data_IF_121673362287
#
_entry.id   IF_121673362287
#
_cell.length_a   1.000
_cell.length_b   1.000
_cell.length_c   1.000
_cell.angle_alpha   90.00
_cell.angle_beta   90.00
_cell.angle_gamma   90.00
#
_symmetry.space_group_name_H-M   'P 1'
#
loop_
_entity.id
_entity.type
_entity.pdbx_description
1 polymer ?
#
# COMPACT_ATOMS: atom_id res chain seq x y z
N UNK A 1 33.48 29.79 16.86
CA UNK A 1 34.03 28.27 15.58
C UNK A 1 34.36 27.15 17.03
N UNK A 2 34.13 26.16 16.46
CA UNK A 2 33.89 24.60 17.03
C UNK A 2 35.77 24.17 16.73
N UNK A 3 36.54 24.00 17.55
CA UNK A 3 37.76 23.90 17.44
C UNK A 3 38.07 22.54 16.64
N UNK A 4 38.91 22.74 15.80
CA UNK A 4 39.35 21.64 14.30
C UNK A 4 39.37 19.70 15.10
N UNK A 5 40.01 20.12 16.55
CA UNK A 5 40.39 18.97 17.13
C UNK A 5 38.84 18.20 17.58
N UNK A 6 37.97 19.25 18.18
CA UNK A 6 36.42 18.87 18.31
C UNK A 6 36.14 18.18 17.42
N UNK A 7 36.19 18.74 16.68
CA UNK A 7 35.26 18.03 14.98
C UNK A 7 36.02 16.98 14.95
N UNK A 8 37.20 16.63 15.14
CA UNK A 8 38.40 15.48 14.49
C UNK A 8 37.59 14.19 15.69
N UNK A 9 37.43 14.86 16.62
CA UNK A 9 36.73 13.65 17.52
C UNK A 9 35.23 13.42 17.61
N UNK A 10 34.66 13.90 16.67
CA UNK A 10 33.21 13.49 16.34
C UNK A 10 33.21 12.65 14.89
N UNK A 11 34.26 12.24 14.46
CA UNK A 11 34.48 11.94 13.16
C UNK A 11 33.68 10.15 13.36
N UNK A 12 34.54 9.70 14.61
CA UNK A 12 33.93 8.00 14.83
C UNK A 12 32.77 7.58 15.16
N UNK A 13 32.32 8.70 15.74
CA UNK A 13 30.75 8.95 16.12
C UNK A 13 29.90 8.98 15.00
N UNK A 14 30.32 10.05 14.03
CA UNK A 14 29.60 9.78 13.06
C UNK A 14 29.60 9.01 12.26
N UNK A 15 31.08 7.93 12.00
CA UNK A 15 30.98 6.96 10.94
C UNK A 15 30.47 5.70 11.17
N UNK A 16 30.15 5.69 13.11
CA UNK A 16 28.98 4.61 13.72
C UNK A 16 27.41 5.00 13.27
N UNK A 17 27.22 6.08 13.39
CA UNK A 17 26.04 6.15 13.26
C UNK A 17 25.91 6.08 11.32
N UNK A 18 26.64 6.46 11.24
CA UNK A 18 25.87 6.40 9.19
C UNK A 18 26.62 4.56 9.38
N UNK A 19 27.03 3.92 9.62
CA UNK A 19 26.95 2.80 9.43
C UNK A 19 25.90 1.82 9.62
N UNK A 20 25.91 2.17 11.53
CA UNK A 20 24.46 1.86 11.98
C UNK A 20 22.95 2.19 11.34
N UNK A 21 22.85 2.80 10.47
CA UNK A 21 21.99 3.74 10.07
C UNK A 21 21.75 3.93 8.53
N UNK A 22 22.77 2.83 8.04
CA UNK A 22 23.22 3.44 6.47
C UNK A 22 21.73 2.78 5.30
N UNK A 23 21.15 1.70 6.30
CA UNK A 23 19.67 1.55 5.66
C UNK A 23 18.60 2.47 5.45
N UNK A 24 18.92 3.12 6.65
CA UNK A 24 17.73 4.24 6.28
C UNK A 24 18.17 5.57 5.21
N UNK A 25 19.73 5.44 5.43
CA UNK A 25 20.20 6.84 4.60
C UNK A 25 19.61 5.94 3.28
N UNK A 26 20.32 4.60 3.01
CA UNK A 26 19.65 4.72 1.37
C UNK A 26 18.31 5.03 0.72
N UNK A 27 17.68 4.19 1.86
CA UNK A 27 16.01 4.27 1.81
C UNK A 27 15.94 6.17 1.27
N UNK A 28 16.50 6.77 2.52
CA UNK A 28 16.23 8.72 1.87
C UNK A 28 16.60 9.07 0.82
N UNK A 29 18.15 8.41 0.39
CA UNK A 29 19.11 8.58 -1.02
C UNK A 29 17.81 8.22 -2.03
N UNK A 30 17.27 6.67 -1.72
CA UNK A 30 16.28 6.74 -2.99
C UNK A 30 14.77 7.06 -2.87
N UNK A 31 14.81 7.20 -2.00
CA UNK A 31 12.78 7.46 -2.09
C UNK A 31 12.47 9.18 -2.23
N UNK A 32 13.35 10.22 -1.88
CA UNK A 32 13.72 11.20 -1.52
C UNK A 32 14.80 11.99 -2.56
N UNK A 33 16.01 12.06 -2.49
CA UNK A 33 17.07 12.34 -3.56
C UNK A 33 16.97 12.37 -5.07
N UNK A 34 17.06 10.71 -5.19
CA UNK A 34 16.78 10.50 -6.61
C UNK A 34 14.97 10.86 -7.05
N UNK A 35 14.32 11.02 -6.47
CA UNK A 35 13.14 11.97 -6.77
C UNK A 35 13.41 12.56 -6.90
N UNK A 36 13.66 13.24 -6.38
CA UNK A 36 13.74 14.94 -6.88
C UNK A 36 14.87 15.25 -8.16
N UNK A 37 16.21 14.74 -8.32
CA UNK A 37 16.87 14.66 -9.09
C UNK A 37 16.09 14.73 -10.69
N UNK A 38 15.61 13.10 -10.50
CA UNK A 38 14.69 12.61 -11.77
C UNK A 38 13.62 13.68 -12.27
N UNK A 39 12.57 13.88 -11.42
CA UNK A 39 11.71 15.12 -11.72
C UNK A 39 12.45 16.16 -12.05
N UNK A 40 13.21 16.41 -11.59
CA UNK A 40 13.67 17.98 -12.08
C UNK A 40 14.51 17.57 -13.69
N UNK A 41 15.61 17.04 -14.07
CA UNK A 41 16.10 16.38 -14.88
C UNK A 41 14.86 15.93 -15.97
N UNK A 42 13.84 15.57 -15.72
CA UNK A 42 12.63 15.09 -16.62
C UNK A 42 11.58 15.73 -16.96
N UNK A 43 11.38 16.42 -15.92
CA UNK A 43 9.92 17.23 -15.76
C UNK A 43 8.87 16.22 -15.74
N UNK A 44 9.12 15.25 -15.78
CA UNK A 44 7.83 13.83 -15.45
C UNK A 44 8.04 13.68 -13.97
N UNK A 45 6.89 13.51 -13.70
CA UNK A 45 6.30 12.80 -12.74
C UNK A 45 6.51 11.85 -12.26
N UNK A 46 7.12 10.76 -11.06
CA UNK A 46 7.93 9.14 -10.91
C UNK A 46 6.82 8.80 -11.10
N UNK A 47 5.59 8.51 -10.99
CA UNK A 47 4.27 7.69 -11.09
C UNK A 47 4.16 7.61 -12.82
N UNK A 48 4.25 8.34 -13.35
CA UNK A 48 4.30 8.35 -15.08
C UNK A 48 5.57 7.78 -15.44
N UNK A 49 6.89 7.60 -15.62
CA UNK A 49 7.70 7.73 -15.54
C UNK A 49 8.11 5.94 -15.06
N UNK A 50 7.31 5.29 -14.34
CA UNK A 50 7.19 4.20 -13.86
C UNK A 50 6.09 3.50 -15.14
N UNK A 51 4.85 4.09 -15.17
CA UNK A 51 3.94 4.01 -16.19
C UNK A 51 4.99 3.70 -17.33
N UNK A 52 5.45 4.73 -17.92
CA UNK A 52 5.99 4.61 -19.19
C UNK A 52 6.74 3.22 -19.18
N UNK A 53 7.89 2.86 -18.25
CA UNK A 53 8.51 1.71 -18.42
C UNK A 53 7.92 0.68 -18.51
N UNK A 54 6.72 0.41 -17.64
CA UNK A 54 6.27 -0.80 -17.78
C UNK A 54 5.54 -1.13 -18.32
N UNK A 55 4.47 0.24 -19.67
CA UNK A 55 3.99 0.21 -20.97
C UNK A 55 4.78 -0.50 -21.81
N UNK A 56 6.15 0.01 -21.60
CA UNK A 56 7.38 -0.37 -22.88
C UNK A 56 7.80 -2.01 -22.76
N UNK A 57 8.09 -2.21 -21.35
CA UNK A 57 8.57 -3.83 -21.06
C UNK A 57 7.76 -4.96 -20.57
N UNK A 58 6.36 -4.70 -20.38
CA UNK A 58 5.68 -5.45 -19.69
C UNK A 58 4.56 -6.13 -21.25
N UNK A 59 3.82 -7.30 -20.78
CA UNK A 59 3.24 -7.91 -22.00
C UNK A 59 1.91 -7.69 -21.51
N UNK A 60 1.04 -6.76 -22.52
CA UNK A 60 -0.61 -6.51 -22.59
C UNK A 60 -1.65 -8.12 -22.11
N UNK A 61 -2.22 -7.55 -21.33
CA UNK A 61 -3.01 -9.04 -20.44
C UNK A 61 -2.45 -9.81 -19.51
N UNK A 62 -1.17 -9.58 -19.29
CA UNK A 62 -0.41 -10.38 -18.15
C UNK A 62 -0.16 -9.86 -17.52
N UNK A 63 -0.97 -10.01 -15.82
CA UNK A 63 -0.97 -9.29 -14.91
C UNK A 63 0.48 -9.34 -13.95
N UNK A 64 0.85 -11.03 -14.11
CA UNK A 64 2.21 -11.01 -13.86
C UNK A 64 2.86 -10.66 -14.36
N UNK A 65 3.63 -10.65 -15.21
CA UNK A 65 4.88 -9.69 -16.50
C UNK A 65 4.57 -8.45 -15.67
N UNK A 66 3.21 -7.95 -15.83
CA UNK A 66 2.80 -6.52 -15.34
C UNK A 66 3.73 -6.17 -13.90
N UNK A 67 3.12 -7.10 -12.50
CA UNK A 67 3.76 -6.98 -11.55
C UNK A 67 5.49 -6.82 -11.53
N UNK A 68 5.99 -8.63 -12.19
CA UNK A 68 7.06 -8.26 -12.58
C UNK A 68 8.27 -7.05 -13.03
N UNK A 69 7.81 -6.55 -14.27
CA UNK A 69 8.04 -5.31 -14.32
C UNK A 69 8.12 -4.07 -13.74
N UNK A 70 6.93 -3.88 -13.23
CA UNK A 70 6.95 -2.90 -12.00
C UNK A 70 8.48 -2.98 -10.73
N UNK A 71 8.08 -4.82 -10.50
CA UNK A 71 9.52 -4.98 -9.84
C UNK A 71 11.00 -4.46 -9.87
N UNK A 72 11.08 -5.18 -11.09
CA UNK A 72 12.60 -4.39 -12.26
C UNK A 72 12.77 -2.87 -11.78
N UNK A 73 11.90 -2.29 -12.44
CA UNK A 73 11.33 -1.14 -12.01
C UNK A 73 12.13 -0.42 -10.82
N UNK A 74 11.08 -1.00 -10.08
CA UNK A 74 11.27 -0.48 -8.03
C UNK A 74 12.99 -0.56 -7.78
N UNK A 75 13.84 -1.96 -8.03
CA UNK A 75 14.86 -2.56 -8.10
C UNK A 75 15.89 -1.74 -8.69
N UNK A 76 15.44 -1.27 -10.05
CA UNK A 76 16.92 -0.87 -11.17
C UNK A 76 16.84 0.50 -11.34
N UNK A 77 15.91 1.09 -11.41
CA UNK A 77 15.30 2.77 -11.74
C UNK A 77 15.07 3.36 -10.64
N UNK A 78 13.88 3.24 -10.11
CA UNK A 78 13.69 4.39 -9.34
C UNK A 78 12.90 3.65 -8.00
N UNK A 79 12.57 3.85 -6.65
CA UNK A 79 12.20 3.58 -5.62
C UNK A 79 10.83 3.63 -5.93
N UNK A 80 9.50 2.70 -5.72
CA UNK A 80 8.19 3.07 -5.76
C UNK A 80 7.89 2.28 -4.13
N UNK A 81 6.58 3.27 -3.50
CA UNK A 81 6.88 2.95 -2.36
C UNK A 81 4.69 1.96 -2.81
N UNK A 82 5.19 0.43 -2.60
CA UNK A 82 4.45 -0.18 -3.06
C UNK A 82 4.34 -1.53 -2.30
N UNK A 83 3.14 -2.02 -2.39
CA UNK A 83 3.31 -3.66 -1.02
C UNK A 83 4.60 -4.70 -1.67
N UNK A 84 4.91 -4.68 -2.61
CA UNK A 84 6.33 -5.50 -3.18
C UNK A 84 6.14 -6.87 -3.11
N UNK A 85 6.95 -7.60 -3.49
CA UNK A 85 6.78 -8.80 -4.18
C UNK A 85 6.37 -9.63 -2.70
N UNK A 86 7.19 -9.60 -1.49
CA UNK A 86 7.03 -10.58 -0.34
C UNK A 86 5.95 -9.97 0.35
N UNK A 87 5.58 -9.24 0.50
CA UNK A 87 3.98 -8.89 1.16
C UNK A 87 3.05 -9.00 0.59
N UNK A 88 3.55 -8.42 -1.19
CA UNK A 88 2.18 -8.88 -1.99
C UNK A 88 1.46 -10.50 -2.20
N UNK A 89 2.50 -11.36 -1.77
CA UNK A 89 2.06 -12.98 -1.84
C UNK A 89 1.31 -13.39 -0.49
N UNK A 90 1.56 -12.22 0.80
CA UNK A 90 0.80 -12.60 1.72
C UNK A 90 -1.06 -11.68 1.09
N UNK A 91 -0.69 -11.10 0.80
CA UNK A 91 -2.18 -10.18 -0.07
C UNK A 91 -2.73 -11.30 -0.90
N UNK A 92 -1.93 -11.68 -2.04
CA UNK A 92 -2.64 -12.44 -2.54
C UNK A 92 -3.52 -13.95 -1.96
N UNK A 93 -2.65 -14.46 -1.22
CA UNK A 93 -2.89 -15.33 -0.76
C UNK A 93 -4.62 -15.60 0.63
N UNK A 94 -4.02 -14.43 1.19
CA UNK A 94 -5.13 -14.21 2.12
C UNK A 94 -6.44 -13.81 0.64
N UNK A 95 -6.60 -13.04 -0.08
CA UNK A 95 -7.59 -12.94 -1.62
C UNK A 95 -8.36 -14.40 -1.61
N UNK A 96 -7.24 -15.43 -2.07
CA UNK A 96 -7.29 -16.77 -2.86
C UNK A 96 -8.18 -17.54 -1.82
N UNK A 97 -7.28 -17.68 -0.27
CA UNK A 97 -8.07 -18.48 0.66
C UNK A 97 -9.28 -17.94 1.17
N UNK A 98 -9.94 -16.54 1.18
CA UNK A 98 -10.97 -16.44 1.42
C UNK A 98 -12.05 -15.67 0.32
N UNK A 99 -11.49 -15.86 -0.19
CA UNK A 99 -12.68 -15.93 -1.48
C UNK A 99 -13.58 -14.95 -1.58
N UNK A 100 -13.21 -13.32 -1.28
CA UNK A 100 -13.95 -11.94 -1.04
C UNK A 100 -14.88 -11.34 -2.03
N UNK A 101 -15.91 -11.55 -2.03
CA UNK A 101 -16.89 -10.94 -3.18
C UNK A 101 -16.90 -9.65 -3.48
N UNK A 102 -16.73 -8.64 -2.17
CA UNK A 102 -16.74 -7.19 -1.82
C UNK A 102 -15.35 -6.51 -1.34
N UNK A 103 -14.38 -6.05 -1.77
CA UNK A 103 -13.50 -5.91 -1.80
C UNK A 103 -12.73 -4.11 -1.90
N UNK A 104 -12.48 -3.97 -0.71
CA UNK A 104 -12.17 -2.31 -0.35
C UNK A 104 -10.36 -2.07 -0.56
N UNK A 105 -9.75 -1.48 -1.03
CA UNK A 105 -8.34 -1.20 -1.35
C UNK A 105 -8.33 0.58 -1.10
N UNK A 106 -7.52 1.06 -0.09
CA UNK A 106 -7.65 2.65 0.59
C UNK A 106 -6.64 2.73 -0.38
N UNK A 107 -5.87 3.49 -0.93
CA UNK A 107 -4.22 3.81 -1.26
C UNK A 107 -3.99 2.84 -2.81
N UNK A 108 -4.71 3.40 -3.67
CA UNK A 108 -4.23 2.58 -5.34
C UNK A 108 -3.01 3.02 -5.71
N UNK A 109 -2.56 4.07 -5.30
CA UNK A 109 -1.40 4.57 -5.96
C UNK A 109 -0.86 4.02 -7.52
N UNK A 110 -0.04 3.10 -8.18
CA UNK A 110 -0.04 2.94 -9.48
C UNK A 110 -0.82 1.39 -9.84
N UNK A 111 -1.56 1.44 -8.92
CA UNK A 111 -2.47 0.06 -8.65
C UNK A 111 -1.35 -1.50 -9.14
N UNK A 112 -0.35 -1.58 -8.03
CA UNK A 112 0.28 -2.78 -7.81
C UNK A 112 -0.26 -4.34 -7.49
N UNK A 113 -1.12 -3.37 -5.76
CA UNK A 113 -1.46 -4.39 -4.77
C UNK A 113 -2.81 -4.71 -5.67
N UNK A 114 -3.87 -3.29 -6.25
CA UNK A 114 -4.54 -3.82 -7.14
C UNK A 114 -4.51 -4.96 -7.91
N UNK A 115 -3.48 -4.84 -8.75
CA UNK A 115 -3.61 -6.22 -9.50
C UNK A 115 -3.41 -7.09 -9.12
N UNK A 116 -2.61 -7.53 -7.93
CA UNK A 116 -2.51 -8.88 -7.12
C UNK A 116 -3.85 -9.18 -6.38
N UNK A 117 -4.50 -8.08 -6.26
CA UNK A 117 -5.81 -8.61 -5.51
C UNK A 117 -6.84 -9.20 -6.83
N UNK A 118 -7.30 -7.86 -7.87
CA UNK A 118 -7.40 -8.59 -8.89
C UNK A 118 -7.24 -9.68 -9.61
N UNK A 119 -6.48 -10.18 -9.85
CA UNK A 119 -6.11 -11.55 -10.34
C UNK A 119 -6.30 -12.52 -9.31
N UNK A 120 -6.00 -12.05 -8.11
CA UNK A 120 -6.83 -13.63 -7.17
C UNK A 120 -8.42 -14.03 -6.75
N UNK A 121 -9.19 -12.59 -6.86
CA UNK A 121 -9.99 -12.71 -6.77
C UNK A 121 -11.10 -13.85 -7.85
N UNK A 122 -12.15 -14.20 -6.78
CA UNK A 122 -13.09 -14.99 -7.64
C UNK A 122 -14.12 -14.80 -8.55
N UNK A 123 -14.80 -15.23 -9.44
CA UNK A 123 -15.63 -14.82 -10.50
C UNK A 123 -16.83 -14.16 -10.07
N UNK A 124 -17.13 -13.05 -10.40
CA UNK A 124 -18.03 -11.74 -9.81
C UNK A 124 -18.03 -11.40 -8.79
N UNK A 125 -16.74 -11.22 -8.65
CA UNK A 125 -16.23 -10.35 -7.15
C UNK A 125 -15.75 -9.09 -7.70
N UNK A 126 -15.94 -7.85 -7.06
CA UNK A 126 -15.65 -6.44 -7.29
C UNK A 126 -14.23 -5.89 -6.68
N UNK A 127 -13.46 -5.39 -6.83
CA UNK A 127 -12.45 -4.47 -5.88
C UNK A 127 -13.19 -2.87 -6.11
N UNK A 128 -13.08 -1.82 -5.55
CA UNK A 128 -13.54 -0.97 -5.21
C UNK A 128 -11.97 -0.32 -5.01
N UNK A 129 -11.16 0.55 -5.91
CA UNK A 129 -9.76 1.23 -5.26
C UNK A 129 -10.15 2.53 -5.25
N UNK A 130 -9.49 3.27 -4.01
CA UNK A 130 -9.37 4.14 -4.05
C UNK A 130 -8.15 5.07 -3.57
N UNK A 131 -7.88 6.49 -4.52
CA UNK A 131 -6.82 7.51 -4.45
C UNK A 131 -7.45 8.80 -4.26
N UNK A 132 -6.90 9.18 -3.27
CA UNK A 132 -7.13 10.84 -3.12
C UNK A 132 -6.11 11.78 -4.49
N UNK A 133 -5.26 11.35 -4.87
CA UNK A 133 -4.78 11.95 -6.01
C UNK A 133 -4.72 11.53 -7.62
N UNK A 134 -5.53 12.50 -8.12
CA UNK A 134 -5.86 11.97 -9.14
C UNK A 134 -4.90 11.80 -10.30
N UNK A 135 -3.84 12.47 -10.15
CA UNK A 135 -2.76 12.08 -11.24
C UNK A 135 -2.27 10.46 -10.73
N UNK A 136 -2.28 10.09 -9.39
CA UNK A 136 -1.72 8.47 -9.33
C UNK A 136 -3.19 7.80 -9.89
N UNK A 137 -4.65 8.23 -9.81
CA UNK A 137 -5.19 7.68 -10.09
C UNK A 137 -5.33 7.30 -11.94
N UNK A 138 -4.93 8.39 -12.15
CA UNK A 138 -5.03 8.52 -13.90
C UNK A 138 -3.92 7.27 -14.58
N UNK A 139 -2.81 6.96 -13.48
CA UNK A 139 -1.67 6.38 -13.85
C UNK A 139 -2.15 4.88 -13.26
N UNK A 140 -2.90 4.72 -12.67
CA UNK A 140 -3.30 3.37 -11.65
C UNK A 140 -4.34 2.56 -12.71
N UNK A 141 -5.28 3.35 -13.51
CA UNK A 141 -5.97 3.03 -14.32
C UNK A 141 -5.76 2.61 -15.28
N UNK A 142 -4.62 2.97 -16.31
CA UNK A 142 -3.70 2.72 -17.39
C UNK A 142 -3.11 1.50 -17.06
N UNK A 143 -2.89 1.31 -16.24
CA UNK A 143 -1.59 0.07 -15.34
C UNK A 143 -2.63 -1.19 -15.47
N UNK A 144 -3.53 -0.85 -14.36
CA UNK A 144 -4.50 -2.54 -14.37
C UNK A 144 -5.49 -2.59 -15.72
N UNK A 145 -5.80 -1.65 -16.62
CA UNK A 145 -6.22 -1.37 -17.96
C UNK A 145 -5.21 -2.69 -18.71
N UNK A 146 -3.80 -1.81 -18.53
CA UNK A 146 -2.23 -2.56 -18.93
C UNK A 146 -2.64 -4.35 -18.79
N UNK A 147 -3.09 -4.42 -17.66
CA UNK A 147 -2.65 -6.19 -16.87
C UNK A 147 -4.23 -6.55 -17.21
N UNK A 148 -5.54 -6.00 -18.04
CA UNK A 148 -6.35 -6.91 -18.45
C UNK A 148 -7.62 -7.03 -17.89
N UNK A 149 -7.51 -6.00 -16.99
CA UNK A 149 -9.13 -5.63 -15.56
C UNK A 149 -9.54 -4.58 -15.98
N UNK A 150 -11.44 -4.88 -15.92
CA UNK A 150 -12.28 -3.80 -16.57
C UNK A 150 -13.04 -3.19 -15.61
N UNK A 151 -13.70 -2.57 -15.96
CA UNK A 151 -14.44 -1.41 -14.77
C UNK A 151 -15.96 -3.20 -13.94
N UNK A 152 -15.67 -3.90 -14.63
CA UNK A 152 -16.88 -4.82 -13.97
C UNK A 152 -15.92 -5.50 -13.34
N UNK A 153 -14.58 -5.83 -12.84
CA UNK A 153 -13.84 -6.16 -11.81
C UNK A 153 -12.94 -5.25 -11.29
N UNK A 154 -12.55 -4.34 -11.43
CA UNK A 154 -12.22 -2.93 -10.74
C UNK A 154 -12.58 -1.65 -10.68
N UNK A 155 -13.44 -0.95 -9.68
CA UNK A 155 -13.90 0.51 -10.13
C UNK A 155 -12.61 1.17 -9.02
N UNK A 156 -12.24 2.17 -9.98
CA UNK A 156 -11.22 3.28 -8.98
C UNK A 156 -12.12 4.52 -9.23
N UNK A 157 -11.54 4.86 -7.39
CA UNK A 157 -12.31 5.97 -7.15
C UNK A 157 -11.61 6.77 -6.86
N UNK A 158 -11.92 8.04 -7.24
CA UNK A 158 -11.14 9.14 -6.81
C UNK A 158 -11.91 10.42 -5.54
N UNK A 159 -11.08 10.70 -4.48
CA UNK A 159 -11.35 11.39 -3.39
C UNK A 159 -10.27 11.16 -2.30
N UNK A 160 -10.67 11.68 -0.91
CA UNK A 160 -10.74 11.27 0.45
C UNK A 160 -11.37 9.65 0.47
N UNK A 161 -10.40 9.23 1.14
CA UNK A 161 -11.06 7.51 1.71
C UNK A 161 -12.05 8.06 2.76
N UNK A 162 -12.24 8.92 3.64
CA UNK A 162 -13.44 9.10 4.56
C UNK A 162 -14.79 9.55 3.11
N UNK A 163 -14.52 10.21 2.32
CA UNK A 163 -15.39 10.71 1.66
C UNK A 163 -16.46 8.97 1.18
N UNK A 164 -14.97 8.73 0.27
CA UNK A 164 -15.51 7.48 -0.37
C UNK A 164 -16.07 6.15 0.15
N UNK A 165 -15.23 6.15 1.78
CA UNK A 165 -16.10 5.08 2.63
C UNK A 165 -17.69 5.38 2.88
N UNK A 166 -17.82 6.98 3.45
CA UNK A 166 -18.90 7.56 3.56
C UNK A 166 -20.52 7.15 2.57
N UNK A 167 -19.65 7.06 0.98
CA UNK A 167 -20.62 6.96 0.03
C UNK A 167 -20.78 5.72 -0.50
N UNK A 168 -20.11 4.64 0.11
CA UNK A 168 -20.11 3.42 -0.94
C UNK A 168 -21.37 2.53 -0.75
N UNK A 169 -22.10 2.64 0.35
CA UNK A 169 -23.84 2.32 0.49
C UNK A 169 -24.85 3.11 -0.81
N UNK A 170 -24.58 3.94 -0.27
CA UNK A 170 -25.34 5.05 -1.40
C UNK A 170 -25.26 4.76 -3.05
N UNK A 171 -23.94 5.17 -2.98
CA UNK A 171 -23.73 5.44 -4.44
C UNK A 171 -22.85 4.32 -5.30
N UNK A 172 -22.47 3.17 -4.83
CA UNK A 172 -21.70 2.19 -4.91
C UNK A 172 -22.23 0.77 -5.01
N UNK A 173 -23.78 0.98 -4.19
CA UNK A 173 -24.97 -0.23 -3.52
C UNK A 173 -23.63 -1.27 -3.00
N UNK A 174 -22.82 -1.13 -1.54
CA UNK A 174 -21.96 -1.56 -1.71
C UNK A 174 -22.42 -1.86 0.28
N UNK A 175 -23.36 -3.05 0.69
CA UNK A 175 -23.53 -3.51 1.46
C UNK A 175 -22.51 -4.06 2.91
N UNK A 176 -21.80 -4.22 2.56
CA UNK A 176 -20.61 -5.33 3.06
C UNK A 176 -19.85 -4.98 2.49
N UNK A 177 -18.56 -4.96 3.23
CA UNK A 177 -17.31 -5.66 2.73
C UNK A 177 -16.81 -6.99 3.31
N UNK A 178 -16.27 -8.04 2.53
CA UNK A 178 -15.39 -8.99 2.87
C UNK A 178 -13.99 -8.74 3.20
N UNK A 179 -13.32 -7.88 2.53
CA UNK A 179 -12.08 -7.90 2.52
C UNK A 179 -11.62 -6.41 2.35
N UNK A 180 -10.68 -5.77 3.15
CA UNK A 180 -10.58 -4.48 3.05
C UNK A 180 -8.98 -4.35 3.27
N UNK A 181 -8.11 -3.56 2.31
CA UNK A 181 -6.44 -3.31 2.16
C UNK A 181 -6.60 -2.01 2.61
N UNK A 182 -5.27 -1.83 3.55
CA UNK A 182 -5.13 -0.60 3.58
C UNK A 182 -3.98 -0.31 3.64
N UNK A 183 -3.43 0.82 1.89
CA UNK A 183 -2.20 1.06 2.14
C UNK A 183 -1.90 2.51 1.64
N UNK A 184 -2.44 3.40 2.03
CA UNK A 184 -2.86 4.87 1.89
C UNK A 184 -1.91 5.38 3.48
N UNK A 185 -2.42 6.89 3.56
CA UNK A 185 -1.70 7.45 4.69
C UNK A 185 -2.35 6.98 5.89
N UNK A 186 -0.97 6.53 6.34
CA UNK A 186 -1.33 6.03 8.09
C UNK A 186 -2.02 6.35 8.96
N UNK A 187 -2.08 7.92 8.86
CA UNK A 187 -2.94 9.09 10.15
C UNK A 187 -3.99 8.33 9.55
N UNK A 188 -4.59 7.97 8.47
CA UNK A 188 -5.66 8.08 8.32
C UNK A 188 -6.03 6.71 8.63
N UNK A 189 -5.74 5.64 9.02
CA UNK A 189 -6.12 3.97 9.75
C UNK A 189 -6.65 4.35 10.46
N UNK A 190 -6.99 4.89 11.89
CA UNK A 190 -7.80 4.54 12.86
C UNK A 190 -8.61 5.09 12.33
N UNK A 191 -9.18 6.17 12.10
CA UNK A 191 -10.34 7.14 11.33
C UNK A 191 -10.74 6.72 10.47
N UNK A 192 -10.54 6.46 9.27
CA UNK A 192 -11.29 5.17 8.68
C UNK A 192 -11.58 3.87 8.60
N UNK A 193 -11.01 3.02 9.67
CA UNK A 193 -11.66 1.59 10.35
C UNK A 193 -13.09 2.17 11.04
N UNK A 194 -12.64 3.19 11.74
CA UNK A 194 -13.75 3.61 13.03
C UNK A 194 -14.97 4.03 11.93
N UNK A 195 -14.74 4.93 10.76
CA UNK A 195 -15.83 4.95 10.03
C UNK A 195 -16.63 3.63 9.25
N UNK A 196 -15.66 2.95 9.03
CA UNK A 196 -16.25 2.02 8.24
C UNK A 196 -16.95 0.98 9.48
N UNK A 197 -16.72 1.31 10.57
CA UNK A 197 -17.22 0.51 11.14
C UNK A 197 -18.97 1.53 11.53
N UNK A 198 -18.76 2.65 11.82
CA UNK A 198 -19.60 3.55 12.00
C UNK A 198 -20.99 3.39 10.86
N UNK A 199 -20.82 3.25 9.69
CA UNK A 199 -21.44 3.49 8.75
C UNK A 199 -21.98 2.00 8.27
N UNK A 200 -21.34 1.36 8.99
CA UNK A 200 -21.64 -0.48 9.25
C UNK A 200 -21.31 -1.12 7.98
N UNK A 201 -20.23 -1.26 7.37
CA UNK A 201 -19.29 -1.78 6.23
C UNK A 201 -18.98 -2.86 6.61
N UNK A 202 -18.51 -3.41 7.91
CA UNK A 202 -17.85 -4.08 8.42
C UNK A 202 -19.08 -5.74 8.88
N UNK A 203 -18.44 -6.67 8.72
CA UNK A 203 -19.36 -8.10 8.99
C UNK A 203 -18.79 -9.00 9.76
N UNK A 204 -19.15 -9.43 10.60
CA UNK A 204 -18.49 -10.52 11.10
C UNK A 204 -17.75 -11.25 10.34
N UNK A 205 -16.62 -11.65 10.22
CA UNK A 205 -15.50 -12.44 9.81
C UNK A 205 -14.94 -11.31 8.32
N UNK A 206 -15.11 -10.07 8.52
CA UNK A 206 -14.59 -9.05 7.44
C UNK A 206 -12.90 -9.11 8.12
N UNK A 207 -12.04 -9.20 6.88
CA UNK A 207 -10.78 -9.34 6.90
C UNK A 207 -10.02 -8.00 6.41
N UNK A 208 -9.33 -7.53 7.29
CA UNK A 208 -8.52 -6.16 6.84
C UNK A 208 -7.49 -6.36 7.28
N UNK A 209 -6.73 -6.04 6.34
CA UNK A 209 -5.02 -6.60 5.58
C UNK A 209 -4.73 -4.67 5.89
N UNK A 210 -3.83 -4.46 6.94
CA UNK A 210 -2.77 -2.60 7.08
C UNK A 210 -1.74 -2.75 6.64
N UNK A 211 -1.25 -2.46 5.75
CA UNK A 211 0.30 -2.38 5.51
C UNK A 211 0.92 -1.52 6.39
N UNK A 212 2.70 -1.53 6.27
CA UNK A 212 3.31 -0.52 7.05
C UNK A 212 2.97 -0.21 8.50
N UNK A 213 2.06 -1.03 9.13
CA UNK A 213 1.98 -0.88 10.60
C UNK A 213 3.59 -0.79 11.55
N UNK A 214 4.16 -1.06 11.25
CA UNK A 214 5.33 -1.26 12.07
C UNK A 214 6.52 -0.23 11.47
N UNK A 215 6.66 0.58 10.27
CA UNK A 215 7.51 1.26 9.44
C UNK A 215 6.73 1.98 8.36
N UNK A 216 6.44 3.39 8.39
CA UNK A 216 6.63 3.91 9.55
C UNK A 216 5.89 3.96 10.46
N UNK A 217 4.83 3.33 10.67
CA UNK A 217 3.82 2.86 11.91
C UNK A 217 2.85 3.47 11.66
N UNK A 218 1.89 2.49 12.26
CA UNK A 218 0.58 3.41 12.46
C UNK A 218 0.21 3.10 14.57
N UNK A 219 0.83 3.14 15.31
CA UNK A 219 0.59 2.91 16.67
C UNK A 219 -0.41 3.50 17.22
N UNK A 220 -1.60 4.30 16.63
CA UNK A 220 -2.21 4.58 17.42
C UNK A 220 -3.72 3.47 16.71
N UNK A 221 -3.40 3.68 15.38
CA UNK A 221 -4.47 2.00 14.68
C UNK A 221 -4.42 0.67 15.68
N UNK A 222 -3.04 0.24 15.83
CA UNK A 222 -2.39 -1.12 16.70
C UNK A 222 -3.38 -0.65 17.92
N UNK A 223 -2.87 0.05 18.60
CA UNK A 223 -3.41 0.36 19.94
C UNK A 223 -4.93 0.23 20.13
N UNK A 224 -6.28 0.88 19.31
CA UNK A 224 -7.44 1.06 19.17
C UNK A 224 -8.10 -0.70 18.40
N UNK A 225 -7.21 -1.83 17.93
CA UNK A 225 -7.65 -2.76 17.21
C UNK A 225 -7.45 -3.86 18.68
N UNK A 226 -6.00 -3.39 19.39
CA UNK A 226 -6.01 -4.43 20.42
C UNK A 226 -6.49 -4.33 21.67
N UNK A 227 -7.20 -3.05 21.93
CA UNK A 227 -8.01 -2.38 22.90
C UNK A 227 -9.83 -2.73 23.01
N UNK A 228 -9.99 -2.84 21.66
CA UNK A 228 -11.66 -2.83 21.22
C UNK A 228 -11.83 -3.57 21.53
N UNK A 229 -11.52 -5.25 21.84
CA UNK A 229 -12.46 -5.79 21.95
C UNK A 229 -13.52 -6.72 20.38
N UNK A 230 -12.95 -5.60 19.83
CA UNK A 230 -13.81 -6.22 17.73
C UNK A 230 -12.82 -6.97 17.02
N UNK A 231 -11.89 -7.22 17.09
CA UNK A 231 -11.08 -7.37 16.35
C UNK A 231 -10.22 -9.03 17.02
N UNK A 232 -10.16 -9.86 16.00
CA UNK A 232 -8.79 -10.77 16.46
C UNK A 232 -7.77 -10.20 15.28
N UNK A 233 -6.19 -10.24 15.90
CA UNK A 233 -5.35 -9.71 15.55
C UNK A 233 -4.08 -10.34 14.72
N UNK A 234 -4.15 -10.57 13.62
CA UNK A 234 -2.62 -11.51 13.49
C UNK A 234 -1.61 -10.62 13.00
N UNK A 235 0.18 -10.53 13.34
CA UNK A 235 0.93 -9.64 12.84
C UNK A 235 1.75 -10.57 11.78
N UNK A 236 1.92 -10.39 10.51
CA UNK A 236 2.85 -10.28 9.88
C UNK A 236 3.73 -9.94 9.55
N UNK A 237 5.22 -10.21 10.05
CA UNK A 237 6.39 -9.73 10.21
C UNK A 237 7.38 -9.69 8.94
N UNK A 238 8.07 -8.42 8.26
CA UNK A 238 8.65 -9.25 7.29
C UNK A 238 9.90 -8.08 7.09
N UNK A 239 9.93 -7.13 5.93
CA UNK A 239 10.57 -5.89 5.73
C UNK A 239 9.77 -5.09 4.57
N UNK A 240 10.66 -3.62 4.96
CA UNK A 240 10.05 -2.68 4.50
C UNK A 240 10.06 -3.08 2.85
N UNK A 241 9.33 -2.84 1.95
CA UNK A 241 9.59 -3.06 0.13
C UNK A 241 10.88 -2.66 -0.29
N UNK A 242 11.54 -3.71 -0.88
CA UNK A 242 12.96 -3.56 -1.63
C UNK A 242 14.29 -3.03 -0.65
N UNK A 243 13.43 -2.89 0.71
CA UNK A 243 14.62 -2.47 1.61
C UNK A 243 14.88 -3.84 2.66
N UNK A 244 15.39 -4.82 2.67
CA UNK A 244 15.81 -6.22 3.45
C UNK A 244 16.37 -6.21 4.61
N UNK A 245 16.59 -4.79 4.41
CA UNK A 245 17.35 -4.52 6.27
C UNK A 245 16.48 -3.68 7.38
N UNK A 246 15.47 -2.75 6.70
CA UNK A 246 14.18 -2.03 7.54
C UNK A 246 12.98 -2.71 7.81
N UNK A 247 13.23 -3.37 9.31
CA UNK A 247 11.94 -4.50 9.78
C UNK A 247 10.60 -3.55 9.43
N UNK A 248 9.45 -4.13 8.73
CA UNK A 248 8.12 -3.76 8.69
C UNK A 248 7.17 -4.46 9.12
N UNK A 249 6.17 -4.61 8.89
CA UNK A 249 4.87 -5.25 8.57
C UNK A 249 3.90 -5.17 8.60
N UNK A 250 2.79 -6.21 8.48
CA UNK A 250 1.32 -5.88 8.27
C UNK A 250 0.05 -6.52 9.38
N UNK A 251 -0.80 -5.68 9.68
CA UNK A 251 -1.96 -6.15 10.66
C UNK A 251 -2.68 -7.10 9.82
N UNK A 252 -2.69 -8.05 9.80
CA UNK A 252 -4.14 -8.74 9.49
C UNK A 252 -5.17 -8.49 10.46
N UNK A 253 -6.61 -8.41 10.10
CA UNK A 253 -7.57 -8.35 11.55
C UNK A 253 -8.60 -8.84 10.59
N UNK A 254 -9.37 -9.80 11.82
CA UNK A 254 -10.73 -10.38 11.49
C UNK A 254 -11.80 -9.73 12.48
N UNK A 255 -12.76 -9.40 11.73
CA UNK A 255 -13.68 -8.77 12.81
C UNK A 255 -14.64 -9.13 13.18
N UNK A 256 -14.72 -9.22 14.28
CA UNK A 256 -15.79 -10.20 15.48
C UNK A 256 -16.62 -9.47 15.82
N UNK A 257 -18.08 -9.72 16.03
CA UNK A 257 -19.41 -8.80 16.34
C UNK A 257 -19.08 -8.95 17.63
N UNK A 258 -18.91 -8.22 18.43
CA UNK A 258 -19.16 -7.94 20.05
C UNK A 258 -19.98 -9.08 20.69
N UNK A 259 -19.76 -10.33 21.30
CA UNK A 259 -21.10 -11.07 21.92
C UNK A 259 -21.57 -9.95 23.16
N UNK A 260 -22.66 -9.72 22.84
CA UNK A 260 -23.19 -9.05 24.01
C UNK A 260 -23.20 -9.63 24.89
#
# INVERSE_FOLDING_TARGET
MVSPAIALAFIPFIITVIIRYRHYFLLFYRAVIVRRIQDYLTGIPREERAFQYVITHAIPGDPQHVLNTFDQYCYHCEYLSNIGPQKGKILDRLIYENAPLNVLELGTQCGYATIIMAQALPLGARLYTVDANPRKAAVAEKVIRLAGFDDDTVALLVGPSDDIIAQLKDKHGVQKLDFIFMDHGKRCYLRDLQLLEEVGLLQEGTIILADNVLFPGAPHFLQYVKTSGKYQLKMHRGHLEYFRYIRDGMAELTFTKLQD
#
